data_IF_503914350010
#
_entry.id   IF_503914350010
#
_cell.length_a   1.000
_cell.length_b   1.000
_cell.length_c   1.000
_cell.angle_alpha   90.00
_cell.angle_beta   90.00
_cell.angle_gamma   90.00
#
_symmetry.space_group_name_H-M   'P 1'
#
loop_
_entity.id
_entity.type
_entity.pdbx_description
1 polymer ?
#
# COMPACT_ATOMS: atom_id res chain seq x y z
N UNK A 1 17.38 -6.20 13.52
CA UNK A 1 16.09 -5.89 12.94
C UNK A 1 15.33 -7.02 13.04
N UNK A 2 13.86 -7.13 13.67
CA UNK A 2 12.71 -7.83 13.76
C UNK A 2 12.03 -7.61 12.17
N UNK A 3 11.83 -8.28 11.17
CA UNK A 3 10.92 -7.89 10.11
C UNK A 3 9.95 -8.25 10.40
N UNK A 4 8.67 -7.53 9.82
CA UNK A 4 7.32 -7.25 10.39
C UNK A 4 6.67 -8.28 9.06
N UNK A 5 5.91 -9.53 10.06
CA UNK A 5 5.67 -10.35 9.59
C UNK A 5 3.88 -10.24 10.54
N UNK A 6 2.94 -10.90 9.84
CA UNK A 6 1.59 -11.36 10.29
C UNK A 6 1.61 -12.77 11.37
N UNK A 7 2.79 -13.16 10.77
CA UNK A 7 3.28 -14.53 11.71
C UNK A 7 1.78 -15.81 11.71
N UNK A 8 1.15 -15.86 10.07
CA UNK A 8 0.20 -16.64 10.09
C UNK A 8 0.67 -18.02 9.88
N UNK A 9 2.16 -18.40 9.28
CA UNK A 9 2.65 -19.31 9.35
C UNK A 9 4.56 -19.06 9.15
N UNK A 10 5.20 -20.21 9.18
CA UNK A 10 6.52 -19.99 9.24
C UNK A 10 7.19 -19.45 8.26
N UNK A 11 8.31 -18.65 8.24
CA UNK A 11 8.82 -17.46 7.28
C UNK A 11 7.98 -16.80 6.61
N UNK A 12 6.74 -16.44 7.45
CA UNK A 12 5.97 -15.28 6.73
C UNK A 12 6.78 -14.07 6.71
N UNK A 13 6.53 -13.16 5.54
CA UNK A 13 7.06 -11.86 5.64
C UNK A 13 6.32 -10.92 4.71
N UNK A 14 6.00 -10.12 5.44
CA UNK A 14 4.83 -8.81 4.90
C UNK A 14 5.24 -8.45 3.69
N UNK A 15 6.50 -7.62 3.47
CA UNK A 15 7.60 -6.95 2.46
C UNK A 15 7.48 -8.06 1.73
N UNK A 16 7.62 -9.14 1.91
CA UNK A 16 7.57 -10.38 0.50
C UNK A 16 6.48 -10.72 -0.02
N UNK A 17 5.43 -10.58 0.53
CA UNK A 17 3.98 -10.93 -0.01
C UNK A 17 3.60 -9.51 -0.66
N UNK A 18 3.86 -8.72 0.32
CA UNK A 18 3.07 -7.32 -0.77
C UNK A 18 4.13 -7.14 -2.23
N UNK A 19 5.92 -7.46 -1.92
CA UNK A 19 6.62 -7.70 -3.35
C UNK A 19 7.01 -5.95 -3.03
N UNK A 20 6.37 -4.73 -1.97
CA UNK A 20 6.92 -3.57 -1.82
C UNK A 20 7.65 -3.80 -0.59
N UNK A 21 8.62 -2.43 -0.63
CA UNK A 21 9.37 -2.26 0.82
C UNK A 21 8.03 -0.96 1.40
N UNK A 22 8.19 -1.33 3.04
CA UNK A 22 7.37 -0.15 3.75
C UNK A 22 7.89 1.11 3.09
N UNK A 23 9.05 1.52 3.58
CA UNK A 23 9.95 2.65 2.95
C UNK A 23 9.31 3.23 1.30
N UNK A 24 8.50 2.33 0.40
CA UNK A 24 8.27 2.89 -0.44
C UNK A 24 6.33 3.49 -0.45
N UNK A 25 5.67 1.85 0.58
CA UNK A 25 4.83 2.38 0.20
C UNK A 25 4.42 3.23 1.09
N UNK A 26 5.22 3.90 1.97
CA UNK A 26 4.55 4.66 3.16
C UNK A 26 4.11 6.21 2.59
N UNK A 27 5.25 6.84 1.81
CA UNK A 27 5.30 8.32 1.01
C UNK A 27 4.07 7.64 0.05
N UNK A 28 3.95 6.93 -0.61
CA UNK A 28 3.32 6.56 -1.96
C UNK A 28 1.35 6.69 -1.42
N UNK A 29 1.63 6.08 0.10
CA UNK A 29 -0.09 6.14 0.61
C UNK A 29 -0.22 8.04 1.10
N UNK A 30 0.77 8.48 1.76
CA UNK A 30 0.95 9.75 1.89
C UNK A 30 0.64 10.51 1.05
N UNK A 31 1.34 10.01 -0.05
CA UNK A 31 1.01 11.37 -1.20
C UNK A 31 -0.36 10.93 -1.75
N UNK A 32 -1.08 9.98 -2.32
CA UNK A 32 -2.08 9.48 -2.23
C UNK A 32 -3.32 9.58 -1.77
N UNK A 33 -3.33 9.18 -0.40
CA UNK A 33 -4.52 9.70 0.08
C UNK A 33 -4.43 11.29 0.94
N UNK A 34 -3.28 11.13 1.90
CA UNK A 34 -3.42 12.61 2.31
C UNK A 34 -3.28 13.90 1.79
N UNK A 35 -2.20 13.64 0.58
CA UNK A 35 -2.64 14.80 -0.48
C UNK A 35 -2.71 14.89 -0.92
N UNK A 36 -3.78 13.64 -1.70
CA UNK A 36 -4.26 13.70 -2.52
C UNK A 36 -4.46 13.84 -3.96
N UNK A 37 -3.09 13.38 -4.08
CA UNK A 37 -2.32 13.60 -5.60
C UNK A 37 -2.42 12.71 -6.32
N UNK A 38 -2.78 12.88 -7.68
CA UNK A 38 -2.60 11.69 -8.84
C UNK A 38 -1.33 10.94 -8.92
N UNK A 39 -1.71 9.40 -9.38
CA UNK A 39 -0.68 8.56 -9.01
C UNK A 39 0.35 9.03 -10.22
N UNK A 40 0.54 9.83 -11.53
CA UNK A 40 1.22 10.28 -11.67
C UNK A 40 2.38 11.57 -10.76
N UNK A 41 1.79 12.67 -9.95
CA UNK A 41 1.78 13.40 -8.98
C UNK A 41 2.74 12.68 -8.41
N UNK A 42 2.63 11.47 -7.60
CA UNK A 42 3.08 10.67 -6.50
C UNK A 42 4.28 10.63 -7.22
N UNK A 43 4.28 9.35 -8.21
CA UNK A 43 5.51 9.06 -8.92
C UNK A 43 6.35 10.17 -9.37
N UNK A 44 6.61 11.21 -9.62
CA UNK A 44 7.13 12.99 -9.75
C UNK A 44 7.68 12.68 -8.25
N UNK A 45 7.39 12.60 -7.41
CA UNK A 45 7.26 13.11 -5.81
C UNK A 45 8.62 12.29 -5.34
N UNK A 46 8.06 11.17 -5.38
CA UNK A 46 8.52 9.86 -4.70
C UNK A 46 9.26 9.58 -5.59
N UNK A 47 9.76 8.98 -7.15
CA UNK A 47 10.66 8.81 -7.41
C UNK A 47 10.55 6.82 -7.63
N UNK A 48 9.04 6.30 -7.39
CA UNK A 48 9.01 5.44 -6.78
C UNK A 48 8.14 4.65 -8.56
N UNK A 49 8.50 3.44 -8.58
CA UNK A 49 7.91 2.70 -10.28
C UNK A 49 6.66 3.27 -10.14
N UNK A 50 6.10 3.15 -11.71
CA UNK A 50 5.09 3.83 -11.90
C UNK A 50 3.93 1.89 -11.64
N UNK A 51 4.80 0.88 -11.38
CA UNK A 51 3.73 -0.39 -11.77
C UNK A 51 3.51 -0.09 -10.20
N UNK A 52 4.58 -0.27 -8.82
CA UNK A 52 4.69 -0.29 -7.92
C UNK A 52 3.25 0.20 -7.39
N UNK A 53 3.71 2.05 -7.43
CA UNK A 53 2.62 3.17 -6.97
C UNK A 53 1.06 2.64 -7.40
N UNK A 54 0.93 2.05 -8.28
CA UNK A 54 -0.49 1.53 -9.57
C UNK A 54 -0.80 0.21 -8.72
N UNK A 55 0.10 -0.38 -8.21
CA UNK A 55 -0.18 -1.75 -7.21
C UNK A 55 -0.84 -1.21 -5.70
N UNK A 56 0.12 -0.41 -5.02
CA UNK A 56 -0.44 -0.38 -3.96
C UNK A 56 -2.19 0.91 -4.01
N UNK A 57 -2.16 1.57 -4.98
CA UNK A 57 -3.41 2.67 -5.11
C UNK A 57 -4.54 1.42 -5.55
N UNK A 58 -4.27 -0.24 -6.47
CA UNK A 58 -5.31 -0.93 -6.87
C UNK A 58 -5.50 -1.72 -5.27
N UNK A 59 -4.26 -2.10 -4.82
CA UNK A 59 -4.67 -3.20 -3.38
C UNK A 59 -5.51 -1.79 -2.21
N UNK A 60 -5.39 -0.46 -2.46
CA UNK A 60 -6.09 0.02 -1.70
C UNK A 60 -7.69 0.15 -2.20
N UNK A 61 -8.08 0.45 -3.42
CA UNK A 61 -9.68 0.39 -3.79
C UNK A 61 -10.19 -0.70 -3.53
N UNK A 62 -9.61 -2.15 -4.04
CA UNK A 62 -9.73 -3.79 -3.71
C UNK A 62 -9.96 -3.64 -1.91
N UNK A 63 -9.45 -3.37 -0.70
CA UNK A 63 -9.61 -3.32 0.48
C UNK A 63 -10.50 -2.30 0.34
N UNK A 64 -11.22 -1.31 0.19
CA UNK A 64 -12.06 -0.30 0.41
C UNK A 64 -13.15 -1.00 1.28
N UNK A 65 -13.69 -2.41 1.20
CA UNK A 65 -14.70 -2.82 1.88
C UNK A 65 -14.82 -2.97 3.32
N UNK A 66 -13.13 -3.35 3.43
CA UNK A 66 -12.66 -3.41 5.07
C UNK A 66 -12.34 -2.18 5.87
N UNK A 67 -12.67 -0.75 5.36
CA UNK A 67 -12.86 0.15 5.84
C UNK A 67 -14.18 0.71 5.96
N UNK A 68 -15.22 0.46 5.11
CA UNK A 68 -16.53 0.96 5.27
C UNK A 68 -16.93 -0.26 6.14
N UNK A 69 -17.90 0.26 7.03
CA UNK A 69 -19.47 -0.92 7.60
C UNK A 69 -19.94 -1.38 6.92
N UNK A 70 -20.08 -2.62 7.25
CA UNK A 70 -20.99 -3.37 6.36
C UNK A 70 -22.40 -2.66 6.29
N UNK A 71 -23.22 -2.20 4.84
CA UNK A 71 -24.40 -1.99 4.69
C UNK A 71 -25.34 -3.19 5.85
N UNK A 72 -26.01 -2.11 6.64
CA UNK A 72 -27.13 -3.07 7.52
C UNK A 72 -28.32 -2.81 6.75
N UNK A 73 -28.28 -4.30 6.04
CA UNK A 73 -29.72 -4.58 5.51
C UNK A 73 -31.10 -4.92 6.40
#
# INVERSE_FOLDING_TARGET
TKKSSPNLWKGHDAEEEIGISYEEIDPALYCLIDKKLSVDETIQKTEISRKSVEKIYQMYQNTQHKRILPERV
#
